data_IF_337478780339
#
_entry.id   IF_337478780339
#
_cell.length_a   1.000
_cell.length_b   1.000
_cell.length_c   1.000
_cell.angle_alpha   90.00
_cell.angle_beta   90.00
_cell.angle_gamma   90.00
#
_symmetry.space_group_name_H-M   'P 1'
#
loop_
_entity.id
_entity.type
_entity.pdbx_description
1 polymer ?
#
# COMPACT_ATOMS: atom_id res chain seq x y z
N UNK A 1 -21.07 -36.13 4.10
CA UNK A 1 -19.49 -36.77 4.19
C UNK A 1 -19.61 -38.17 3.48
N UNK A 2 -18.21 -38.50 2.68
CA UNK A 2 -18.02 -39.66 1.70
C UNK A 2 -17.91 -40.14 3.11
N UNK A 3 -17.90 -41.44 2.63
CA UNK A 3 -16.39 -42.49 3.71
C UNK A 3 -15.64 -42.54 2.98
N UNK A 4 -13.90 -42.70 3.84
CA UNK A 4 -13.30 -42.99 3.55
C UNK A 4 -13.03 -43.88 2.90
N UNK A 5 -11.40 -44.23 1.84
CA UNK A 5 -10.86 -45.02 1.37
C UNK A 5 -9.87 -45.66 2.17
N UNK A 6 -9.40 -46.68 2.56
CA UNK A 6 -8.54 -47.72 3.60
C UNK A 6 -7.72 -47.09 3.41
N UNK A 7 -6.19 -46.53 3.60
CA UNK A 7 -4.88 -46.02 2.90
C UNK A 7 -4.18 -47.47 2.81
N UNK A 8 -4.38 -48.90 3.39
CA UNK A 8 -3.79 -50.04 2.90
C UNK A 8 -4.19 -50.70 1.44
N UNK A 9 -5.56 -51.03 1.86
CA UNK A 9 -6.21 -51.46 0.49
C UNK A 9 -7.77 -51.17 -0.53
N UNK A 10 -7.54 -49.66 -0.11
CA UNK A 10 -8.62 -48.65 -1.12
C UNK A 10 -9.53 -49.56 -0.73
N UNK A 11 -10.01 -50.06 -0.23
CA UNK A 11 -11.41 -50.07 0.53
C UNK A 11 -12.19 -48.87 0.94
N UNK A 12 -13.54 -48.57 0.87
CA UNK A 12 -14.41 -47.90 1.43
C UNK A 12 -14.56 -48.73 2.77
N UNK A 13 -14.45 -47.41 3.53
CA UNK A 13 -14.41 -47.83 5.59
C UNK A 13 -15.97 -47.79 5.63
N UNK A 14 -15.94 -48.11 6.63
CA UNK A 14 -17.60 -48.09 7.35
C UNK A 14 -17.55 -47.27 8.51
N UNK A 15 -18.56 -46.71 8.87
CA UNK A 15 -18.54 -45.89 10.34
C UNK A 15 -18.30 -46.56 11.31
N UNK A 16 -17.91 -46.20 12.87
CA UNK A 16 -17.29 -46.79 13.66
C UNK A 16 -17.15 -46.12 14.83
N UNK A 17 -18.05 -45.70 15.33
CA UNK A 17 -18.29 -44.47 16.38
C UNK A 17 -17.37 -43.26 16.46
N UNK A 18 -17.19 -42.63 17.27
CA UNK A 18 -16.61 -41.35 17.75
C UNK A 18 -15.56 -41.27 18.40
N UNK A 19 -14.46 -40.40 18.19
CA UNK A 19 -13.33 -39.75 19.08
C UNK A 19 -14.16 -39.17 20.37
N UNK A 20 -12.86 -39.46 21.36
CA UNK A 20 -13.44 -38.06 22.74
C UNK A 20 -13.48 -37.01 22.60
N UNK A 21 -13.13 -36.46 21.11
CA UNK A 21 -13.37 -35.59 20.70
C UNK A 21 -15.02 -34.88 19.29
N UNK A 22 -15.25 -35.80 20.04
CA UNK A 22 -16.80 -36.53 18.61
C UNK A 22 -16.39 -36.16 17.23
N UNK A 23 -15.18 -36.77 16.73
CA UNK A 23 -14.99 -36.91 15.59
C UNK A 23 -15.29 -38.35 15.06
N UNK A 24 -15.59 -38.46 13.94
CA UNK A 24 -16.60 -39.62 13.28
C UNK A 24 -15.07 -40.40 13.28
N UNK A 25 -15.16 -41.72 13.83
CA UNK A 25 -14.15 -42.87 13.64
C UNK A 25 -14.97 -43.59 12.49
N UNK A 26 -13.90 -44.10 11.44
CA UNK A 26 -14.08 -45.06 10.20
C UNK A 26 -13.39 -46.09 10.61
N UNK A 27 -13.46 -47.89 10.05
CA UNK A 27 -12.85 -48.92 10.75
C UNK A 27 -12.79 -49.55 8.85
N UNK A 28 -11.74 -49.81 8.33
CA UNK A 28 -12.09 -51.01 7.57
C UNK A 28 -12.53 -52.47 8.11
N UNK A 29 -13.09 -52.62 7.34
CA UNK A 29 -13.66 -54.40 7.41
C UNK A 29 -12.66 -55.37 7.03
N UNK A 30 -11.81 -54.64 6.37
CA UNK A 30 -10.41 -56.29 5.67
C UNK A 30 -9.54 -55.86 6.87
N UNK A 31 -8.87 -54.72 6.59
CA UNK A 31 -7.69 -54.08 7.36
C UNK A 31 -7.37 -54.85 8.81
N UNK A 32 -8.70 -54.27 8.98
CA UNK A 32 -8.96 -53.77 10.86
C UNK A 32 -8.47 -52.33 10.99
N UNK A 33 -7.91 -51.36 9.81
CA UNK A 33 -7.13 -50.60 10.39
C UNK A 33 -8.36 -49.10 10.82
N UNK A 34 -8.38 -48.29 11.78
CA UNK A 34 -9.51 -47.21 12.28
C UNK A 34 -8.57 -45.94 11.86
N UNK A 35 -9.09 -45.57 11.15
CA UNK A 35 -9.04 -43.52 11.03
C UNK A 35 -10.21 -42.54 11.42
N UNK A 36 -9.48 -41.81 11.78
CA UNK A 36 -10.68 -40.44 12.43
C UNK A 36 -10.48 -39.59 11.01
N UNK A 37 -12.18 -39.54 10.96
CA UNK A 37 -11.95 -38.10 9.92
C UNK A 37 -11.60 -37.07 10.57
N UNK A 38 -10.56 -36.41 10.52
CA UNK A 38 -10.39 -34.91 10.89
C UNK A 38 -11.08 -33.89 9.51
N UNK A 39 -11.94 -33.25 10.60
CA UNK A 39 -12.33 -32.46 10.12
C UNK A 39 -11.17 -31.32 9.51
N UNK A 40 -11.18 -30.58 8.01
CA UNK A 40 -10.13 -29.59 7.86
C UNK A 40 -10.68 -28.09 8.45
N UNK A 41 -10.49 -27.80 9.44
CA UNK A 41 -10.52 -26.60 9.71
C UNK A 41 -10.01 -25.27 9.16
N UNK A 42 -8.80 -25.69 8.61
CA UNK A 42 -8.07 -24.55 7.69
C UNK A 42 -8.76 -23.62 7.62
N UNK A 43 -10.14 -23.44 6.86
CA UNK A 43 -10.70 -22.17 6.33
C UNK A 43 -11.36 -21.47 7.15
N UNK A 44 -12.07 -22.53 8.43
CA UNK A 44 -12.02 -21.66 9.62
C UNK A 44 -10.83 -20.52 10.41
N UNK A 45 -9.73 -21.95 10.29
CA UNK A 45 -8.33 -21.11 11.37
C UNK A 45 -7.87 -19.69 10.28
N UNK A 46 -8.34 -19.68 8.67
CA UNK A 46 -7.67 -18.25 8.05
C UNK A 46 -8.58 -17.42 8.67
N UNK A 47 -9.97 -17.48 8.65
CA UNK A 47 -11.34 -16.47 8.83
C UNK A 47 -10.60 -15.60 10.13
N UNK A 48 -10.58 -16.75 11.04
CA UNK A 48 -10.32 -16.62 12.48
C UNK A 48 -8.90 -15.31 12.69
N UNK A 49 -7.77 -15.87 11.95
CA UNK A 49 -6.74 -15.82 11.51
C UNK A 49 -6.91 -14.16 11.19
N UNK A 50 -7.44 -14.08 10.18
CA UNK A 50 -7.44 -12.77 9.21
C UNK A 50 -8.13 -11.61 10.49
N UNK A 51 -9.55 -12.12 10.35
CA UNK A 51 -10.50 -11.54 11.82
C UNK A 51 -9.03 -11.23 12.98
N UNK A 52 -8.73 -11.63 13.56
CA UNK A 52 -7.60 -11.38 14.46
C UNK A 52 -6.42 -10.43 13.95
N UNK A 53 -5.40 -10.77 13.00
CA UNK A 53 -4.46 -9.75 12.18
C UNK A 53 -5.20 -8.34 11.47
N UNK A 54 -6.13 -7.82 11.30
CA UNK A 54 -7.06 -6.56 11.07
C UNK A 54 -8.05 -6.13 12.27
N UNK A 55 -8.24 -6.99 13.23
CA UNK A 55 -8.67 -6.47 14.41
C UNK A 55 -8.04 -5.98 15.29
N UNK A 56 -8.71 -5.33 16.73
CA UNK A 56 -8.28 -5.36 18.15
C UNK A 56 -7.95 -5.89 18.91
N UNK A 57 -8.48 -7.66 18.81
CA UNK A 57 -8.40 -8.38 19.47
C UNK A 57 -6.74 -9.26 19.89
N UNK A 58 -6.54 -9.50 21.25
CA UNK A 58 -5.22 -9.95 22.23
C UNK A 58 -5.16 -11.21 21.28
N UNK A 59 -4.04 -12.31 21.36
CA UNK A 59 -4.27 -13.40 20.87
C UNK A 59 -4.33 -14.74 22.23
N UNK A 60 -4.54 -13.93 23.10
CA UNK A 60 -4.92 -14.48 24.03
C UNK A 60 -6.29 -14.72 24.70
N UNK A 61 -7.00 -13.71 23.95
CA UNK A 61 -8.55 -13.61 23.62
C UNK A 61 -9.29 -14.59 22.78
N UNK A 62 -8.00 -15.01 21.85
CA UNK A 62 -8.14 -16.05 20.69
C UNK A 62 -9.25 -17.13 21.22
N UNK A 63 -9.92 -18.12 20.43
CA UNK A 63 -10.29 -19.16 20.63
C UNK A 63 -8.97 -20.14 21.02
N UNK A 64 -9.11 -20.94 22.21
CA UNK A 64 -7.81 -21.53 22.46
C UNK A 64 -6.89 -21.52 22.85
N UNK A 65 -7.25 -19.77 23.23
CA UNK A 65 -6.08 -19.12 24.11
C UNK A 65 -4.44 -18.66 22.88
N UNK A 66 -3.89 -17.69 23.58
CA UNK A 66 -2.65 -17.48 22.55
C UNK A 66 -1.43 -18.55 22.10
N UNK A 67 -1.18 -19.37 22.74
CA UNK A 67 -0.40 -20.41 22.37
C UNK A 67 -1.11 -21.28 21.16
N UNK A 68 -2.20 -22.03 21.52
CA UNK A 68 -3.00 -23.08 20.80
C UNK A 68 -3.04 -21.82 19.32
N UNK A 69 -3.54 -20.45 19.28
CA UNK A 69 -3.78 -19.31 18.50
C UNK A 69 -2.92 -19.24 17.70
N UNK A 70 -1.53 -18.89 18.13
CA UNK A 70 -0.38 -19.29 17.34
C UNK A 70 0.10 -20.24 16.46
N UNK A 71 0.05 -21.42 17.61
CA UNK A 71 0.33 -22.73 16.63
C UNK A 71 -0.61 -22.68 14.97
N UNK A 72 -2.14 -22.57 15.53
CA UNK A 72 -3.17 -22.57 14.46
C UNK A 72 -2.57 -21.82 13.25
N UNK A 73 -2.07 -20.17 13.67
CA UNK A 73 -1.82 -19.42 12.62
C UNK A 73 -0.60 -19.27 11.91
N UNK A 74 0.43 -20.33 12.50
CA UNK A 74 1.60 -20.12 11.72
C UNK A 74 1.78 -20.71 10.59
N UNK A 75 1.23 -21.42 10.19
CA UNK A 75 1.50 -22.20 8.53
C UNK A 75 0.40 -21.03 7.35
N UNK A 76 -0.42 -20.15 8.31
CA UNK A 76 -1.19 -19.08 7.39
C UNK A 76 -0.59 -17.65 6.92
N UNK A 77 0.66 -17.86 7.80
CA UNK A 77 1.67 -16.90 7.36
C UNK A 77 2.37 -16.98 6.71
N UNK A 78 2.51 -18.54 6.09
CA UNK A 78 2.95 -18.71 4.78
C UNK A 78 2.14 -17.67 3.32
N UNK A 79 1.21 -17.37 3.48
CA UNK A 79 0.08 -17.05 2.41
C UNK A 79 0.36 -15.75 1.86
N UNK A 80 0.26 -15.31 1.05
CA UNK A 80 0.72 -14.11 0.08
C UNK A 80 -0.19 -13.58 -0.71
N UNK A 81 -1.38 -13.03 -0.02
CA UNK A 81 -2.61 -12.03 -0.64
C UNK A 81 -1.71 -11.17 -1.91
N UNK A 82 -1.78 -11.36 -3.11
CA UNK A 82 -1.22 -10.85 -4.21
C UNK A 82 -2.27 -9.92 -4.73
N UNK A 83 -2.03 -8.66 -5.12
CA UNK A 83 -2.69 -7.82 -6.07
C UNK A 83 -2.91 -8.55 -6.88
N UNK A 84 -4.44 -8.73 -7.63
CA UNK A 84 -5.05 -8.45 -9.10
C UNK A 84 -4.82 -8.05 -9.81
N UNK A 85 -5.19 -8.54 -11.01
CA UNK A 85 -5.10 -7.77 -12.60
C UNK A 85 -6.23 -7.08 -12.58
N UNK A 86 -6.39 -5.75 -13.07
CA UNK A 86 -7.47 -4.71 -12.65
C UNK A 86 -7.50 -4.49 -14.25
N UNK A 87 -8.56 -4.88 -15.41
CA UNK A 87 -8.80 -4.09 -16.54
C UNK A 87 -10.10 -3.02 -16.78
N UNK A 88 -10.46 -3.13 -15.58
CA UNK A 88 -11.73 -2.01 -15.82
C UNK A 88 -11.02 -0.69 -15.58
N UNK A 89 -11.89 0.26 -16.08
CA UNK A 89 -11.07 1.22 -16.83
C UNK A 89 -11.62 2.86 -15.43
N UNK A 90 -11.14 2.80 -14.62
CA UNK A 90 -11.79 3.89 -13.46
C UNK A 90 -11.91 5.00 -13.60
N UNK A 91 -12.83 6.35 -13.68
CA UNK A 91 -12.53 7.56 -13.74
C UNK A 91 -11.51 8.45 -12.69
N UNK A 92 -11.36 7.62 -11.19
CA UNK A 92 -9.96 8.27 -10.23
C UNK A 92 -9.70 6.81 -9.71
N UNK A 93 -8.57 7.13 -9.55
CA UNK A 93 -7.64 6.24 -8.50
C UNK A 93 -6.53 7.52 -8.06
N UNK A 94 -6.59 7.12 -6.60
CA UNK A 94 -5.87 7.66 -5.33
C UNK A 94 -4.22 6.83 -5.24
N UNK A 95 -3.32 7.20 -5.34
CA UNK A 95 -2.13 5.96 -4.78
C UNK A 95 -1.36 7.14 -3.47
N UNK A 96 -0.90 6.38 -2.68
CA UNK A 96 0.07 6.52 -1.84
C UNK A 96 0.55 5.45 -1.44
N UNK A 97 1.87 5.42 -0.85
CA UNK A 97 2.93 4.56 -0.19
C UNK A 97 3.15 4.35 1.45
N UNK A 98 2.78 3.46 1.78
CA UNK A 98 3.02 3.31 3.40
C UNK A 98 4.09 2.65 3.73
N UNK A 99 5.25 3.30 4.57
CA UNK A 99 6.38 3.53 4.96
C UNK A 99 6.44 1.88 6.05
N UNK A 100 7.01 1.21 5.49
CA UNK A 100 7.50 -0.08 6.86
C UNK A 100 8.55 0.13 7.86
N UNK A 101 9.19 1.19 7.84
CA UNK A 101 10.14 1.93 8.52
C UNK A 101 11.20 2.20 7.60
N UNK A 102 12.33 1.78 7.90
CA UNK A 102 13.55 2.25 6.74
C UNK A 102 13.66 0.73 5.08
N UNK A 103 12.99 0.03 6.45
CA UNK A 103 13.19 -1.45 4.95
C UNK A 103 12.07 -1.75 3.74
N UNK A 104 10.98 -1.32 3.73
CA UNK A 104 9.87 -1.56 2.57
C UNK A 104 8.67 -0.25 2.53
N UNK A 105 8.21 0.04 1.47
CA UNK A 105 6.97 0.25 1.38
C UNK A 105 6.16 -0.30 0.88
N UNK A 106 5.17 -0.55 0.82
CA UNK A 106 3.67 -0.98 0.48
C UNK A 106 3.18 0.34 -0.56
N UNK A 107 3.32 0.53 -1.86
CA UNK A 107 2.46 1.03 -2.81
C UNK A 107 0.70 0.75 -2.59
N UNK A 108 0.33 1.60 -2.96
CA UNK A 108 -1.28 1.04 -2.54
C UNK A 108 -2.18 2.08 -3.79
N UNK A 109 -2.98 1.57 -4.74
CA UNK A 109 -3.73 2.38 -5.29
C UNK A 109 -5.51 1.52 -5.42
N UNK A 110 -5.98 2.87 -5.17
CA UNK A 110 -7.49 2.59 -4.52
C UNK A 110 -8.31 3.44 -5.29
N UNK A 111 -9.89 3.13 -5.46
CA UNK A 111 -11.11 4.15 -5.27
C UNK A 111 -11.85 4.71 -4.72
N UNK A 112 -12.49 5.55 -4.51
CA UNK A 112 -13.80 5.39 -3.27
C UNK A 112 -13.47 4.38 -2.48
N UNK A 113 -14.15 3.30 -3.10
CA UNK A 113 -15.20 2.20 -3.22
C UNK A 113 -13.92 0.95 -2.49
N UNK A 114 -12.93 0.85 -3.02
CA UNK A 114 -11.99 -0.47 -2.92
C UNK A 114 -10.76 -0.03 -2.94
N UNK A 115 -9.85 -1.12 -2.58
CA UNK A 115 -8.24 -1.13 -3.35
C UNK A 115 -8.52 -2.16 -4.61
N UNK A 116 -7.73 -1.38 -5.34
CA UNK A 116 -7.36 -2.19 -6.45
C UNK A 116 -6.27 -2.64 -6.68
N UNK A 117 -4.90 -2.32 -5.96
CA UNK A 117 -3.99 -2.87 -6.28
C UNK A 117 -2.80 -2.49 -4.95
N UNK A 118 -1.53 -3.31 -4.94
CA UNK A 118 -0.70 -3.44 -3.70
C UNK A 118 0.52 -3.55 -4.54
N UNK A 119 1.67 -3.29 -3.76
CA UNK A 119 2.88 -3.69 -4.46
C UNK A 119 3.87 -3.04 -3.06
N UNK A 120 4.96 -4.46 -2.86
CA UNK A 120 5.86 -3.72 -1.81
C UNK A 120 7.38 -3.71 -2.64
N UNK A 121 8.00 -2.29 -2.59
CA UNK A 121 9.29 -1.95 -3.20
C UNK A 121 10.31 -1.90 -1.77
N UNK A 122 11.48 -1.24 -2.00
CA UNK A 122 12.18 -0.61 -1.25
C UNK A 122 12.18 0.74 -0.96
N UNK A 123 12.06 1.43 -2.19
CA UNK A 123 11.55 2.59 -2.02
C UNK A 123 10.18 3.19 -3.19
N UNK A 124 10.11 4.12 -3.16
CA UNK A 124 9.03 4.71 -4.09
C UNK A 124 9.61 5.29 -5.48
N UNK A 125 10.28 4.20 -6.26
CA UNK A 125 11.03 4.77 -7.32
C UNK A 125 10.00 4.39 -8.33
N UNK A 126 10.47 4.66 -9.67
CA UNK A 126 9.72 4.78 -10.83
C UNK A 126 10.04 3.15 -11.50
N UNK A 127 10.48 2.07 -10.83
CA UNK A 127 10.25 0.79 -11.22
C UNK A 127 8.96 0.05 -10.07
N UNK A 128 9.20 0.64 -9.36
CA UNK A 128 8.25 -0.17 -8.05
C UNK A 128 6.81 0.33 -8.38
N UNK A 129 6.49 1.73 -8.62
CA UNK A 129 5.53 2.56 -9.17
C UNK A 129 4.65 1.91 -10.60
N UNK A 130 5.60 1.59 -11.57
CA UNK A 130 5.36 0.94 -12.88
C UNK A 130 5.08 -0.58 -12.77
N UNK A 131 5.71 -1.15 -11.75
CA UNK A 131 5.14 -2.80 -11.46
C UNK A 131 4.01 -2.41 -10.85
N UNK A 132 3.44 -1.82 -9.88
CA UNK A 132 2.03 -1.43 -9.59
C UNK A 132 1.33 -0.89 -10.67
N UNK A 133 1.24 -0.12 -11.53
CA UNK A 133 0.58 0.27 -12.35
C UNK A 133 0.30 -0.30 -13.73
N UNK A 134 1.19 -1.38 -14.07
CA UNK A 134 1.30 -2.37 -15.12
C UNK A 134 -0.04 -3.00 -14.65
N UNK A 135 -0.51 -3.57 -13.79
CA UNK A 135 -1.43 -4.48 -13.18
C UNK A 135 -2.66 -3.55 -13.16
N UNK A 136 -2.95 -2.13 -13.17
CA UNK A 136 -4.02 -1.94 -13.19
C UNK A 136 -3.89 -0.61 -14.49
N UNK A 137 -5.59 -0.93 -15.40
CA UNK A 137 -5.70 0.02 -16.60
C UNK A 137 -5.97 1.66 -16.34
N UNK A 138 -5.02 2.08 -17.23
CA UNK A 138 -5.22 3.34 -16.83
C UNK A 138 -6.14 4.16 -16.34
N UNK A 139 -6.45 4.77 -15.36
CA UNK A 139 -7.89 5.63 -14.67
C UNK A 139 -7.73 6.94 -15.98
N UNK A 140 -8.78 7.45 -15.68
CA UNK A 140 -9.16 9.18 -16.54
C UNK A 140 -8.16 9.82 -15.54
N UNK A 141 -8.46 10.15 -14.16
CA UNK A 141 -7.32 11.06 -13.52
C UNK A 141 -7.07 9.78 -12.37
N UNK A 142 -5.80 10.32 -11.60
CA UNK A 142 -4.79 10.03 -11.03
C UNK A 142 -4.42 10.75 -9.97
N UNK A 143 -4.95 11.01 -8.26
CA UNK A 143 -4.81 11.57 -7.09
C UNK A 143 -3.52 11.02 -6.55
N UNK A 144 -2.13 12.03 -6.17
CA UNK A 144 -1.42 11.77 -5.65
C UNK A 144 -0.52 12.68 -5.11
N UNK A 145 0.35 12.56 -3.84
CA UNK A 145 1.35 13.48 -3.31
C UNK A 145 2.51 13.46 -4.33
N UNK A 146 2.64 13.20 -4.95
CA UNK A 146 3.42 13.32 -6.50
C UNK A 146 5.15 13.46 -6.45
N UNK A 147 5.35 12.07 -5.71
CA UNK A 147 6.84 11.64 -5.87
C UNK A 147 7.47 11.83 -7.40
N UNK A 148 8.62 11.80 -7.25
CA UNK A 148 9.77 11.74 -8.32
C UNK A 148 9.38 10.68 -9.03
N UNK A 149 9.18 8.93 -9.07
CA UNK A 149 9.31 8.01 -9.22
C UNK A 149 7.96 7.41 -9.38
N UNK A 150 7.23 8.48 -8.96
CA UNK A 150 5.13 7.93 -9.59
C UNK A 150 5.11 8.96 -10.88
N UNK A 151 5.84 10.11 -10.96
CA UNK A 151 5.74 10.78 -11.73
C UNK A 151 6.91 10.26 -13.53
N UNK A 152 7.68 9.73 -13.24
CA UNK A 152 7.92 9.15 -13.97
C UNK A 152 7.46 7.76 -14.38
N UNK A 153 7.09 7.26 -13.83
CA UNK A 153 6.23 5.75 -13.55
C UNK A 153 4.92 6.02 -14.74
N UNK A 154 4.27 7.13 -14.37
CA UNK A 154 2.58 7.40 -14.85
C UNK A 154 3.69 7.99 -16.62
N UNK A 155 3.94 8.88 -16.65
CA UNK A 155 4.41 9.24 -18.28
C UNK A 155 4.90 8.24 -19.00
N UNK A 156 5.03 6.83 -18.37
CA UNK A 156 5.38 5.53 -19.05
C UNK A 156 4.25 4.51 -19.08
N UNK A 157 4.00 4.52 -18.38
CA UNK A 157 2.77 3.05 -18.14
C UNK A 157 1.09 3.82 -18.38
N UNK A 158 0.59 4.97 -17.73
CA UNK A 158 -0.41 5.93 -17.95
C UNK A 158 0.29 6.93 -18.63
N UNK A 159 0.07 6.93 -19.70
CA UNK A 159 0.11 8.51 -20.78
C UNK A 159 -0.98 8.98 -20.95
N UNK A 160 -1.94 8.48 -21.26
CA UNK A 160 -3.37 9.13 -21.06
C UNK A 160 -3.40 9.67 -19.83
N UNK A 161 -2.83 9.34 -19.00
CA UNK A 161 -3.99 9.46 -17.56
C UNK A 161 -3.85 11.20 -16.76
N UNK A 162 -5.00 11.91 -16.58
CA UNK A 162 -4.36 13.09 -16.30
C UNK A 162 -3.80 12.98 -14.77
N UNK A 163 -3.06 13.84 -13.95
CA UNK A 163 -2.65 14.14 -12.89
C UNK A 163 -3.35 15.06 -11.76
N UNK A 164 -3.58 15.09 -10.80
CA UNK A 164 -4.19 16.02 -9.76
C UNK A 164 -3.18 15.54 -8.67
N UNK A 165 -2.66 16.52 -8.23
CA UNK A 165 -1.78 16.85 -7.48
C UNK A 165 -2.68 17.07 -6.03
N UNK A 166 -2.74 16.11 -4.87
CA UNK A 166 -2.94 16.45 -3.60
C UNK A 166 -3.10 17.87 -2.95
N UNK A 167 -4.18 18.50 -2.74
CA UNK A 167 -4.14 20.24 -2.43
C UNK A 167 -3.59 20.01 -0.96
N UNK A 168 -4.13 19.06 -0.19
CA UNK A 168 -3.53 18.66 1.14
C UNK A 168 -2.04 18.72 1.33
N UNK A 169 -1.67 17.86 0.40
CA UNK A 169 0.32 17.92 0.66
C UNK A 169 0.99 19.01 -0.47
N UNK A 170 0.06 19.65 -0.82
CA UNK A 170 0.76 21.08 -1.58
C UNK A 170 0.39 22.24 -0.23
N UNK A 171 -0.32 22.67 0.86
CA UNK A 171 -1.11 22.98 1.86
C UNK A 171 0.45 21.93 3.04
N UNK A 172 0.36 21.27 3.24
CA UNK A 172 1.75 20.90 3.72
C UNK A 172 2.94 21.16 3.42
N UNK A 173 3.25 21.41 2.50
CA UNK A 173 4.34 21.59 1.90
C UNK A 173 4.77 23.35 2.49
N UNK A 174 3.34 24.35 2.02
CA UNK A 174 3.07 25.00 2.72
C UNK A 174 3.69 25.73 4.42
N UNK A 175 3.07 24.79 4.74
CA UNK A 175 2.88 24.67 6.53
C UNK A 175 4.51 24.88 6.93
N UNK A 176 4.93 23.23 6.42
CA UNK A 176 6.47 22.90 6.52
C UNK A 176 7.37 24.36 6.57
N UNK A 177 6.98 24.79 5.46
CA UNK A 177 7.97 26.33 5.05
C UNK A 177 7.64 27.14 6.09
N UNK A 178 6.28 27.80 5.85
CA UNK A 178 5.89 28.60 7.27
C UNK A 178 5.72 28.62 8.27
N UNK A 179 5.73 27.56 8.65
CA UNK A 179 5.53 26.73 10.28
C UNK A 179 3.93 27.03 10.25
N UNK A 180 3.51 26.61 11.55
CA UNK A 180 2.14 26.71 12.32
C UNK A 180 1.72 28.11 12.71
N UNK A 181 2.75 28.79 13.43
CA UNK A 181 2.57 30.36 13.47
C UNK A 181 3.74 31.30 13.12
N UNK A 182 3.53 31.52 11.64
CA UNK A 182 4.79 32.32 11.16
C UNK A 182 4.42 33.47 11.69
N UNK A 183 5.90 34.30 11.77
CA UNK A 183 5.92 35.90 12.12
C UNK A 183 6.58 36.98 11.18
N UNK A 184 7.13 36.15 10.45
CA UNK A 184 7.45 36.90 9.04
C UNK A 184 6.21 37.22 8.28
N UNK A 185 6.05 38.88 8.11
CA UNK A 185 4.81 38.83 7.02
C UNK A 185 4.59 38.01 5.56
N UNK A 186 5.77 37.87 5.26
CA UNK A 186 6.00 37.32 3.70
C UNK A 186 5.32 35.71 4.34
N UNK A 187 5.34 34.97 5.25
CA UNK A 187 5.53 33.36 5.75
C UNK A 187 4.47 33.99 6.21
N UNK A 188 3.33 34.57 6.76
CA UNK A 188 2.06 34.83 7.12
C UNK A 188 1.29 34.82 5.81
N UNK A 189 1.65 35.58 4.74
CA UNK A 189 0.61 35.59 4.05
C UNK A 189 0.69 33.64 3.24
N UNK A 190 1.92 33.67 2.86
CA UNK A 190 1.85 31.99 2.08
C UNK A 190 0.75 31.12 3.00
N UNK A 191 1.00 31.30 4.50
CA UNK A 191 0.34 30.55 4.86
C UNK A 191 -1.13 30.43 4.90
N UNK A 192 -1.60 31.74 4.89
CA UNK A 192 -3.13 32.08 4.38
C UNK A 192 -3.56 31.73 3.21
N UNK A 193 -2.56 32.11 2.28
CA UNK A 193 -2.93 31.15 0.62
C UNK A 193 -3.08 29.70 0.73
N UNK A 194 -2.10 28.99 1.93
CA UNK A 194 -2.29 27.78 1.57
C UNK A 194 -3.32 27.19 2.61
N UNK A 195 -4.12 27.82 3.03
CA UNK A 195 -5.44 27.72 3.97
C UNK A 195 -6.42 27.93 3.28
N UNK A 196 -6.45 29.01 2.14
CA UNK A 196 -7.43 28.97 1.00
C UNK A 196 -7.21 28.38 0.48
N UNK A 197 -5.98 27.24 0.02
CA UNK A 197 -5.94 26.24 -1.57
C UNK A 197 -6.99 24.88 -1.12
N UNK A 198 -7.09 24.43 0.27
CA UNK A 198 -8.14 23.70 1.01
C UNK A 198 -9.53 24.24 0.45
N UNK A 199 -9.92 25.13 0.03
CA UNK A 199 -11.22 25.33 0.43
C UNK A 199 -11.68 26.48 -1.48
N UNK A 200 -10.59 25.76 -2.29
CA UNK A 200 -11.32 25.69 -3.68
C UNK A 200 -12.01 25.07 -4.04
N UNK A 201 -13.10 25.29 -4.73
CA UNK A 201 -14.20 24.36 -5.29
C UNK A 201 -14.43 24.42 -6.60
N UNK A 202 -14.50 25.68 -7.25
CA UNK A 202 -14.61 26.32 -8.76
C UNK A 202 -13.28 27.16 -9.12
N UNK A 203 -13.92 26.74 -10.43
CA UNK A 203 -12.86 27.03 -11.22
C UNK A 203 -12.53 28.91 -10.63
N UNK A 204 -13.43 29.67 -10.67
CA UNK A 204 -13.53 31.45 -9.87
C UNK A 204 -12.62 31.21 -8.89
N UNK A 205 -12.69 30.44 -7.82
CA UNK A 205 -11.71 30.29 -6.74
C UNK A 205 -10.35 30.05 -6.82
N UNK A 206 -9.98 28.82 -8.13
CA UNK A 206 -8.88 28.63 -8.39
C UNK A 206 -8.44 29.84 -9.14
N UNK A 207 -9.01 30.82 -9.91
CA UNK A 207 -8.15 32.03 -10.79
C UNK A 207 -8.08 32.95 -9.72
N UNK A 208 -9.16 33.30 -8.91
CA UNK A 208 -8.76 34.25 -7.56
C UNK A 208 -7.33 33.76 -6.54
N UNK A 209 -7.53 32.43 -6.56
CA UNK A 209 -5.74 32.32 -5.70
C UNK A 209 -4.81 32.32 -6.52
N UNK A 210 -4.74 31.82 -7.95
CA UNK A 210 -4.05 31.67 -8.81
C UNK A 210 -3.64 33.62 -8.67
N UNK A 211 -4.27 34.45 -8.69
CA UNK A 211 -3.87 36.13 -8.67
C UNK A 211 -3.43 36.36 -7.54
N UNK A 212 -4.24 36.12 -6.08
CA UNK A 212 -3.53 36.21 -5.10
C UNK A 212 -1.98 35.53 -4.85
N UNK A 213 -1.85 34.75 -5.25
CA UNK A 213 -0.78 34.19 -5.33
C UNK A 213 0.73 34.75 -5.99
N UNK A 214 -0.25 34.83 -7.35
CA UNK A 214 1.49 36.02 -7.98
C UNK A 214 1.33 37.40 -7.50
N UNK A 215 0.14 37.53 -7.12
CA UNK A 215 0.22 39.25 -6.01
C UNK A 215 1.41 38.82 -5.12
N UNK A 216 1.38 37.83 -4.39
CA UNK A 216 2.18 37.30 -3.34
C UNK A 216 3.66 37.77 -3.91
N UNK A 217 3.68 36.40 -4.55
CA UNK A 217 5.21 36.32 -5.61
C UNK A 217 5.48 37.67 -6.18
N UNK A 218 5.34 38.62 -6.76
CA UNK A 218 5.37 39.97 -7.10
C UNK A 218 6.03 40.66 -5.58
N UNK A 219 4.81 40.70 -4.93
CA UNK A 219 5.27 41.91 -3.61
C UNK A 219 6.77 41.57 -2.79
N UNK A 220 6.76 40.15 -2.74
CA UNK A 220 8.03 39.30 -2.14
C UNK A 220 8.90 39.00 -2.89
N UNK A 221 9.38 39.56 -4.05
CA UNK A 221 10.19 39.13 -4.91
C UNK A 221 11.56 39.52 -4.52
N UNK A 222 11.50 40.40 -4.00
CA UNK A 222 13.57 41.03 -3.20
C UNK A 222 13.53 40.74 -2.30
N UNK A 223 12.72 40.39 -1.75
CA UNK A 223 13.04 39.69 0.06
C UNK A 223 13.32 37.80 -0.48
N UNK A 224 12.70 37.55 -1.25
CA UNK A 224 12.82 36.21 -1.59
C UNK A 224 14.19 35.81 -2.11
N UNK A 225 15.17 37.07 -2.79
CA UNK A 225 16.42 37.09 -3.48
C UNK A 225 17.20 37.36 -2.49
N UNK A 226 16.99 37.58 -1.18
CA UNK A 226 18.07 37.62 -0.62
C UNK A 226 18.98 36.74 -0.15
N UNK A 227 20.07 37.05 -0.43
CA UNK A 227 21.22 35.94 -0.34
C UNK A 227 22.37 36.08 1.68
N UNK A 228 22.58 35.20 2.34
CA UNK A 228 23.24 35.40 3.04
C UNK A 228 24.42 34.19 2.40
N UNK A 229 25.87 35.30 2.71
CA UNK A 229 27.63 34.15 3.18
C UNK A 229 27.40 32.94 3.70
N UNK A 230 27.72 31.67 3.62
CA UNK A 230 27.84 30.69 4.35
C UNK A 230 29.16 30.90 5.24
N UNK A 231 29.40 30.84 6.59
CA UNK A 231 30.85 30.53 7.21
C UNK A 231 31.55 29.19 6.68
N UNK A 232 31.33 28.49 5.52
CA UNK A 232 32.43 27.78 4.87
C UNK A 232 32.59 28.43 3.19
N UNK A 233 32.16 29.63 3.01
CA UNK A 233 31.99 30.12 1.78
C UNK A 233 30.32 29.75 0.74
N UNK A 234 30.62 30.56 -0.50
CA UNK A 234 29.66 30.63 -1.07
C UNK A 234 28.46 31.30 -0.60
N UNK A 235 27.23 31.33 -1.07
CA UNK A 235 26.12 32.19 -1.07
C UNK A 235 24.74 31.16 -0.87
N UNK A 236 23.62 30.99 0.00
CA UNK A 236 22.50 30.58 0.12
C UNK A 236 21.27 31.69 0.43
N UNK A 237 20.04 31.02 -0.19
CA UNK A 237 18.76 32.16 -0.11
C UNK A 237 18.79 32.13 1.59
N UNK A 238 18.41 33.41 1.62
CA UNK A 238 18.36 34.23 3.69
C UNK A 238 16.95 33.01 3.96
N UNK A 239 16.01 33.07 3.22
CA UNK A 239 14.67 32.34 3.02
C UNK A 239 14.11 31.20 2.58
N UNK A 240 15.46 30.63 2.27
CA UNK A 240 15.28 29.00 1.48
C UNK A 240 14.11 28.45 1.45
N UNK A 241 13.60 28.22 3.01
CA UNK A 241 12.54 27.39 2.87
C UNK A 241 11.09 27.92 2.51
N UNK A 242 11.08 29.81 2.07
CA UNK A 242 10.01 30.45 1.20
C UNK A 242 10.22 29.95 0.26
N UNK A 243 11.29 29.90 -0.37
CA UNK A 243 11.65 30.08 -1.76
C UNK A 243 11.72 28.55 -2.44
N UNK A 244 12.07 27.53 -1.86
CA UNK A 244 11.33 26.16 -2.29
C UNK A 244 9.87 25.93 -2.54
N UNK A 245 8.98 26.94 -1.14
CA UNK A 245 7.58 26.63 -1.48
C UNK A 245 7.05 27.07 -2.85
N UNK A 246 7.22 28.47 -2.80
CA UNK A 246 7.39 29.01 -4.52
C UNK A 246 7.73 28.46 -5.15
N UNK A 247 8.99 27.94 -5.37
CA UNK A 247 9.70 27.04 -6.25
C UNK A 247 8.56 26.06 -6.96
N UNK A 248 8.07 24.98 -5.75
CA UNK A 248 7.29 23.82 -5.75
C UNK A 248 6.28 24.03 -6.27
N UNK A 249 5.20 25.14 -5.77
CA UNK A 249 3.75 25.66 -5.91
C UNK A 249 4.13 26.31 -7.82
N UNK A 250 4.95 27.14 -7.96
CA UNK A 250 5.47 27.32 -9.36
C UNK A 250 5.11 26.18 -10.36
N UNK A 251 6.22 24.99 -10.01
CA UNK A 251 6.08 23.91 -10.66
C UNK A 251 4.72 23.57 -10.59
N UNK A 252 4.17 23.34 -9.76
CA UNK A 252 2.93 22.78 -9.99
C UNK A 252 1.70 23.51 -10.44
N UNK A 253 1.71 24.66 -10.88
CA UNK A 253 0.72 26.02 -11.50
C UNK A 253 1.38 25.68 -12.84
N UNK A 254 2.44 25.64 -13.08
CA UNK A 254 3.12 25.64 -14.67
C UNK A 254 2.56 24.53 -15.53
N UNK A 255 2.87 23.26 -14.73
CA UNK A 255 2.34 22.15 -15.10
C UNK A 255 0.88 21.55 -15.03
N UNK A 256 -0.21 22.27 -14.75
CA UNK A 256 -1.31 22.30 -14.64
C UNK A 256 -1.78 21.27 -13.58
N UNK A 257 -0.94 20.91 -12.64
CA UNK A 257 -1.12 19.20 -11.85
C UNK A 257 -2.04 20.37 -10.68
N UNK A 258 -1.97 21.42 -9.95
CA UNK A 258 -2.76 21.59 -8.88
C UNK A 258 -4.29 21.71 -8.77
N UNK A 259 -5.25 22.28 -10.10
CA UNK A 259 -6.50 21.95 -10.24
C UNK A 259 -7.26 21.47 -10.94
N UNK A 260 -6.55 20.41 -11.56
CA UNK A 260 -6.85 19.12 -12.53
C UNK A 260 -8.14 18.82 -12.25
N UNK A 261 -8.72 18.45 -11.54
CA UNK A 261 -9.96 18.38 -10.83
C UNK A 261 -10.80 19.04 -10.92
N UNK A 262 -10.61 20.52 -11.21
CA UNK A 262 -11.47 21.15 -12.07
C UNK A 262 -11.99 21.74 -13.34
N UNK A 263 -11.18 20.87 -14.02
CA UNK A 263 -11.30 21.04 -15.64
C UNK A 263 -12.99 20.70 -16.26
N UNK A 264 -13.17 21.56 -17.07
CA UNK A 264 -14.40 21.35 -17.11
C UNK A 264 -14.98 19.84 -18.20
N UNK A 265 -13.93 19.15 -18.83
CA UNK A 265 -14.13 17.96 -19.17
C UNK A 265 -14.32 16.51 -18.43
N UNK A 266 -14.67 16.87 -17.42
CA UNK A 266 -15.51 16.45 -15.95
C UNK A 266 -16.73 16.04 -16.09
N UNK A 267 -17.35 14.82 -16.44
CA UNK A 267 -18.91 14.72 -16.25
C UNK A 267 -19.58 14.98 -14.80
N UNK A 268 -18.61 14.65 -13.70
CA UNK A 268 -18.53 14.58 -12.25
C UNK A 268 -17.76 15.33 -11.67
N UNK A 269 -18.00 15.46 -10.55
CA UNK A 269 -16.99 15.91 -9.52
C UNK A 269 -16.01 15.31 -8.77
N UNK A 270 -14.69 15.26 -9.43
CA UNK A 270 -13.22 14.84 -9.32
C UNK A 270 -12.49 14.97 -7.41
N UNK A 271 -11.96 14.83 -6.94
CA UNK A 271 -11.22 14.98 -6.08
C UNK A 271 -10.04 15.55 -5.74
N UNK A 272 -9.94 16.47 -4.83
CA UNK A 272 -8.67 17.56 -5.28
C UNK A 272 -7.38 17.13 -3.93
N UNK A 273 -7.78 16.06 -2.91
CA UNK A 273 -6.71 15.37 -2.00
C UNK A 273 -7.05 13.69 -2.21
N UNK A 274 -6.14 13.43 -1.49
CA UNK A 274 -6.19 11.99 -0.76
C UNK A 274 -6.50 11.16 0.20
N UNK A 275 -7.54 12.19 1.07
CA UNK A 275 -7.67 11.66 2.40
C UNK A 275 -8.59 10.48 2.68
N UNK A 276 -8.80 9.90 1.31
CA UNK A 276 -9.39 8.30 1.65
C UNK A 276 -8.25 7.75 2.06
N UNK A 277 -7.04 7.88 1.00
CA UNK A 277 -5.80 7.02 1.32
C UNK A 277 -5.46 7.21 2.14
N UNK A 278 -5.36 8.02 2.70
CA UNK A 278 -4.82 8.89 4.26
C UNK A 278 -5.57 8.26 5.35
N UNK A 279 -6.45 8.12 5.25
CA UNK A 279 -7.44 7.10 6.10
C UNK A 279 -6.93 5.52 6.12
N UNK A 280 -6.85 4.87 5.09
CA UNK A 280 -6.26 4.03 5.00
C UNK A 280 -5.20 3.95 5.45
N UNK A 281 -4.10 4.47 5.25
CA UNK A 281 -2.72 4.46 5.73
C UNK A 281 -2.75 4.81 6.95
N UNK A 282 -3.88 5.61 7.71
CA UNK A 282 -4.01 5.49 9.45
C UNK A 282 -4.47 4.31 10.03
N UNK A 283 -5.48 3.72 9.44
CA UNK A 283 -5.79 2.45 9.78
C UNK A 283 -4.57 1.18 10.06
N UNK A 284 -3.99 0.98 8.82
CA UNK A 284 -2.63 0.06 8.49
C UNK A 284 -2.08 0.46 9.60
N UNK A 285 -1.22 1.75 9.72
CA UNK A 285 -0.63 2.09 11.04
C UNK A 285 -0.97 2.11 12.47
N UNK A 286 -2.30 1.68 12.71
CA UNK A 286 -2.94 1.01 13.94
C UNK A 286 -2.51 -0.32 13.60
N UNK A 287 -3.10 -1.15 12.97
CA UNK A 287 -3.04 -2.58 12.69
C UNK A 287 -1.45 -2.70 13.37
N UNK A 288 -0.50 -2.36 12.29
CA UNK A 288 1.27 -2.05 12.33
C UNK A 288 1.58 -2.31 14.16
N UNK A 289 0.48 -1.03 14.43
CA UNK A 289 1.04 -0.42 16.02
C UNK A 289 0.44 -1.14 17.02
N UNK A 290 -0.52 -2.30 17.07
CA UNK A 290 -1.70 -3.25 17.51
C UNK A 290 -0.68 -4.53 17.83
N UNK A 291 0.16 -5.04 16.41
CA UNK A 291 0.85 -5.92 16.31
C UNK A 291 2.17 -5.76 16.29
N UNK A 292 2.91 -5.39 16.70
CA UNK A 292 4.35 -4.64 17.44
C UNK A 292 4.91 -5.99 17.84
N UNK A 293 6.53 -5.81 17.13
CA UNK A 293 7.50 -6.94 17.28
C UNK A 293 7.25 -7.99 15.81
N UNK A 294 5.94 -7.75 15.29
CA UNK A 294 6.19 -8.48 13.51
C UNK A 294 7.86 -8.10 13.00
N UNK A 295 8.33 -9.27 12.41
CA UNK A 295 9.20 -9.12 11.74
C UNK A 295 8.80 -8.08 10.22
N UNK A 296 9.50 -7.96 9.09
CA UNK A 296 9.07 -6.94 8.09
C UNK A 296 8.40 -7.33 7.38
N UNK A 297 8.95 -8.83 7.08
CA UNK A 297 7.87 -9.71 6.40
C UNK A 297 6.00 -9.69 6.25
N UNK A 298 6.43 -9.97 7.84
CA UNK A 298 4.50 -10.04 8.66
C UNK A 298 3.82 -8.79 8.35
N UNK A 299 4.49 -7.50 8.29
CA UNK A 299 4.75 -6.33 8.47
C UNK A 299 3.67 -6.38 7.17
N UNK A 300 4.41 -6.83 6.17
CA UNK A 300 4.04 -6.57 4.62
C UNK A 300 2.85 -7.34 4.27
N UNK A 301 2.98 -8.48 4.91
CA UNK A 301 1.50 -9.37 4.85
C UNK A 301 0.18 -9.13 5.24
N UNK A 302 0.62 -7.89 6.71
CA UNK A 302 -0.23 -7.60 7.21
C UNK A 302 -1.26 -6.63 6.42
N UNK A 303 -0.27 -5.55 5.70
CA UNK A 303 -0.72 -4.55 4.65
C UNK A 303 -1.14 -5.22 3.42
N UNK A 304 -0.76 -6.35 3.18
CA UNK A 304 -1.39 -6.96 1.88
C UNK A 304 -2.90 -7.82 2.37
N UNK A 305 -2.99 -8.25 3.27
CA UNK A 305 -4.38 -8.97 4.28
C UNK A 305 -5.27 -7.96 4.23
N UNK A 306 -4.79 -6.52 4.56
CA UNK A 306 -5.86 -5.43 4.44
C UNK A 306 -5.80 -5.29 3.48
N UNK A 307 -5.61 -4.74 2.47
CA UNK A 307 -5.69 -4.65 0.99
C UNK A 307 -6.48 -5.62 0.44
N UNK A 308 -5.99 -7.06 0.63
CA UNK A 308 -6.92 -8.14 -0.29
C UNK A 308 -8.47 -8.31 0.65
N UNK A 309 -8.60 -7.60 1.69
CA UNK A 309 -10.17 -7.75 2.13
C UNK A 309 -10.84 -6.15 1.91
N UNK A 310 -10.20 -5.33 1.17
CA UNK A 310 -10.62 -4.28 1.11
C UNK A 310 -10.45 -4.15 -0.32
N UNK A 311 -10.66 -5.33 -1.35
CA UNK A 311 -10.29 -5.10 -2.87
C UNK A 311 -12.04 -5.41 -3.00
N UNK A 312 -12.58 -5.48 -4.35
CA UNK A 312 -13.77 -5.42 -4.91
C UNK A 312 -14.33 -6.95 -4.58
N UNK A 313 -13.27 -7.98 -4.84
CA UNK A 313 -13.93 -9.48 -4.96
C UNK A 313 -13.35 -10.52 -4.03
N UNK A 314 -12.88 -10.40 -2.70
CA UNK A 314 -12.40 -11.03 -1.73
C UNK A 314 -12.83 -12.45 -1.72
N UNK A 315 -11.80 -13.21 -2.04
CA UNK A 315 -12.49 -15.00 -2.35
C UNK A 315 -12.85 -15.09 -1.05
N UNK A 316 -13.41 -16.68 -0.76
CA UNK A 316 -13.28 -17.56 0.93
C UNK A 316 -12.39 -18.12 0.75
N UNK A 317 -12.43 -17.92 2.14
CA UNK A 317 -10.70 -18.54 2.93
C UNK A 317 -10.69 -20.35 2.03
N UNK A 318 -11.73 -21.48 1.71
CA UNK A 318 -11.44 -22.10 0.75
C UNK A 318 -10.87 -22.29 -0.23
N UNK A 319 -11.22 -20.81 -1.15
CA UNK A 319 -10.10 -20.57 -2.44
C UNK A 319 -9.06 -19.91 -2.32
N UNK A 320 -9.22 -19.33 -1.24
CA UNK A 320 -7.76 -18.52 -0.90
C UNK A 320 -7.01 -19.80 -0.87
N UNK A 321 -6.75 -20.74 0.21
CA UNK A 321 -5.71 -21.47 0.69
C UNK A 321 -5.59 -22.30 -0.46
N UNK A 322 -6.50 -22.59 -1.37
CA UNK A 322 -5.88 -23.00 -2.64
C UNK A 322 -5.10 -22.52 -3.62
N UNK A 323 -5.52 -21.34 -3.96
CA UNK A 323 -5.22 -20.64 -5.12
C UNK A 323 -3.89 -19.40 -4.46
N UNK A 324 -3.81 -19.46 -3.29
CA UNK A 324 -2.94 -18.06 -2.75
C UNK A 324 -1.17 -18.87 -3.14
N UNK A 325 -0.41 -18.23 -3.42
CA UNK A 325 0.50 -18.79 -3.23
C UNK A 325 1.44 -18.97 -1.76
N UNK A 326 2.18 -19.93 -1.30
CA UNK A 326 2.88 -19.62 -0.09
C UNK A 326 4.56 -19.01 -0.28
N UNK A 327 4.79 -18.94 0.72
CA UNK A 327 6.86 -18.94 0.80
C UNK A 327 7.45 -19.66 -0.14
N UNK A 328 7.08 -21.38 -0.02
CA UNK A 328 7.87 -22.03 -0.82
C UNK A 328 7.45 -21.54 -2.24
N UNK A 329 6.28 -21.60 -2.32
CA UNK A 329 5.57 -21.65 -3.85
C UNK A 329 6.52 -20.05 -4.66
N UNK A 330 6.87 -18.96 -3.89
CA UNK A 330 7.92 -17.74 -3.95
C UNK A 330 9.18 -18.33 -4.13
N UNK A 331 9.96 -18.90 -3.41
CA UNK A 331 11.17 -19.58 -3.41
C UNK A 331 11.29 -20.22 -4.23
N UNK A 332 10.48 -21.63 -4.98
CA UNK A 332 10.76 -22.15 -5.79
C UNK A 332 10.53 -21.34 -7.45
N UNK A 333 9.45 -20.54 -7.53
CA UNK A 333 9.58 -19.54 -8.59
C UNK A 333 10.78 -18.43 -8.76
N UNK A 334 11.35 -18.28 -7.36
CA UNK A 334 12.79 -17.20 -7.47
C UNK A 334 13.61 -18.19 -8.50
N UNK A 335 13.94 -19.69 -7.38
CA UNK A 335 14.92 -20.50 -7.73
C UNK A 335 15.03 -20.45 -9.41
N UNK A 336 13.92 -20.86 -9.81
CA UNK A 336 13.87 -21.20 -11.26
C UNK A 336 14.10 -19.68 -12.00
N UNK A 337 13.48 -18.53 -11.78
CA UNK A 337 13.38 -17.05 -12.29
C UNK A 337 15.31 -17.30 -12.44
N UNK A 338 15.89 -16.97 -11.36
CA UNK A 338 17.31 -17.23 -11.02
C UNK A 338 18.24 -17.94 -11.76
N UNK A 339 17.80 -19.00 -12.29
CA UNK A 339 18.28 -20.27 -13.29
C UNK A 339 18.32 -19.55 -14.47
N UNK A 340 17.52 -18.85 -14.85
CA UNK A 340 17.28 -18.36 -16.59
C UNK A 340 17.66 -16.58 -16.39
N UNK A 341 17.74 -15.75 -15.21
CA UNK A 341 18.16 -14.72 -15.41
C UNK A 341 18.96 -14.11 -14.26
N UNK A 342 20.37 -14.62 -13.72
CA UNK A 342 21.34 -14.48 -12.63
C UNK A 342 21.36 -13.38 -12.18
N UNK A 343 21.52 -12.11 -13.05
CA UNK A 343 21.69 -10.85 -12.56
C UNK A 343 20.63 -10.24 -12.23
N UNK A 344 19.24 -10.36 -12.32
CA UNK A 344 18.17 -9.86 -11.15
C UNK A 344 17.61 -10.18 -10.49
N UNK A 345 17.69 -11.35 -9.59
CA UNK A 345 17.44 -11.75 -8.39
C UNK A 345 15.56 -11.42 -8.43
N UNK A 346 14.71 -11.38 -8.79
CA UNK A 346 13.65 -10.78 -8.92
C UNK A 346 12.61 -12.01 -9.00
N UNK A 347 12.28 -11.93 -8.13
CA UNK A 347 10.56 -12.57 -8.61
C UNK A 347 9.52 -12.54 -9.64
N UNK A 348 9.23 -13.66 -10.50
CA UNK A 348 8.21 -13.60 -11.14
C UNK A 348 6.54 -12.98 -10.77
N UNK A 349 6.63 -12.10 -11.67
CA UNK A 349 5.04 -11.10 -10.74
C UNK A 349 5.25 -10.06 -9.22
N UNK A 350 6.43 -10.02 -9.26
CA UNK A 350 6.74 -8.73 -7.94
C UNK A 350 7.23 -7.66 -8.69
N UNK A 351 7.81 -7.82 -10.02
CA UNK A 351 9.18 -6.94 -10.59
C UNK A 351 10.52 -6.80 -10.15
N UNK A 352 11.24 -5.77 -10.49
CA UNK A 352 12.54 -5.53 -10.25
C UNK A 352 12.78 -4.52 -8.90
N UNK A 353 11.85 -4.23 -8.19
CA UNK A 353 11.79 -3.69 -7.23
C UNK A 353 11.96 -3.93 -5.72
N UNK A 354 12.10 -5.17 -5.19
CA UNK A 354 12.16 -6.51 -4.23
C UNK A 354 13.08 -7.53 -4.84
N UNK A 355 13.77 -7.72 -4.27
CA UNK A 355 14.83 -8.75 -4.00
C UNK A 355 14.22 -9.69 -2.93
N UNK A 356 13.54 -11.28 -3.28
CA UNK A 356 12.87 -11.97 -2.24
C UNK A 356 13.94 -12.34 -1.52
N UNK A 357 15.63 -12.61 -1.71
CA UNK A 357 16.28 -13.05 -0.45
C UNK A 357 16.23 -11.84 0.47
N UNK A 358 16.42 -10.74 -0.02
CA UNK A 358 16.36 -9.51 0.82
C UNK A 358 15.08 -9.51 1.98
N UNK A 359 14.12 -10.04 1.64
CA UNK A 359 12.74 -9.97 2.66
C UNK A 359 12.71 -11.18 3.56
N UNK A 360 13.48 -12.52 2.83
CA UNK A 360 13.65 -13.36 3.91
C UNK A 360 14.86 -13.88 4.86
N UNK A 361 15.80 -12.83 4.43
CA UNK A 361 17.26 -12.75 5.44
C UNK A 361 16.37 -12.23 7.09
N UNK A 362 17.06 -13.23 7.73
CA UNK A 362 16.68 -12.44 9.39
C UNK A 362 17.35 -11.40 9.28
N UNK A 363 18.30 -10.75 8.89
CA UNK A 363 19.12 -9.32 8.79
C UNK A 363 18.30 -8.72 7.41
N UNK A 364 17.14 -7.87 7.79
CA UNK A 364 16.89 -7.56 7.14
C UNK A 364 17.34 -5.83 6.57
N UNK A 365 18.68 -5.77 7.19
CA UNK A 365 19.27 -4.13 6.65
C UNK A 365 20.69 -5.35 6.22
N UNK A 366 20.66 -5.98 5.46
CA UNK A 366 21.95 -5.40 4.88
C UNK A 366 22.40 -3.64 4.29
N UNK A 367 23.91 -3.32 4.63
CA UNK A 367 24.66 -2.11 4.01
C UNK A 367 24.19 -2.14 2.42
N UNK A 368 23.46 -3.25 1.76
CA UNK A 368 24.01 -2.57 0.25
C UNK A 368 22.42 -2.22 -0.14
N UNK A 369 21.66 -1.80 1.02
CA UNK A 369 19.69 -1.06 0.48
C UNK A 369 20.06 0.26 0.57
N UNK A 370 21.98 1.04 0.56
CA UNK A 370 22.03 2.30 -0.30
C UNK A 370 21.74 2.64 -1.42
#
# INVERSE_FOLDING_TARGET
>A
MNAPKCPVCGRVMTRYGHSASGAQRWRCSLCNISQVSRINSTAKHLDEFVAWLLGRRRQADMPGGGRSFRRRCEPLWQLWPFSPIIDEVHDVIVVDGIHLGRGAVVLIAQTPDCVLGWYAARSENSRAWGALMSRIAPPALVVTDGGSGFAKACKRIWPTTRVQRCTFHAYCRIRQATTTRPKLAASQGLYALGQQLLHVEGREDAQEWIGAYQDWCARWKDFLEEKTRRPEGGWEYTHERLVRARNSLNKLISQGLLFTYLDPTWTHQMPAMTNQIESTNAQLRQILRDHRGMHLTRRMKAVFWWCYTHSAHPQPAATILATMPTDEALENAWYHASQTHPATGIIPGWGDAICFNELHHTTPYHNTWD
#
